data_IF_930944418948
#
_entry.id   IF_930944418948
#
_cell.length_a   1.000
_cell.length_b   1.000
_cell.length_c   1.000
_cell.angle_alpha   90.00
_cell.angle_beta   90.00
_cell.angle_gamma   90.00
#
_symmetry.space_group_name_H-M   'P 1'
#
loop_
_entity.id
_entity.type
_entity.pdbx_description
1 polymer ?
#
# COMPACT_ATOMS: atom_id res chain seq x y z
N UNK A 1 -24.07 19.20 -14.92
CA UNK A 1 -24.00 18.88 -14.12
C UNK A 1 -23.27 17.64 -13.13
N UNK A 2 -23.70 16.07 -13.96
CA UNK A 2 -23.36 15.44 -13.69
C UNK A 2 -21.83 14.81 -14.49
N UNK A 3 -21.41 15.41 -15.54
CA UNK A 3 -19.90 15.36 -16.44
C UNK A 3 -19.02 15.59 -15.27
N UNK A 4 -18.93 16.99 -14.77
CA UNK A 4 -18.13 17.67 -13.75
C UNK A 4 -17.75 16.96 -12.65
N UNK A 5 -18.77 16.44 -11.62
CA UNK A 5 -18.87 15.28 -10.77
C UNK A 5 -17.92 13.86 -10.84
N UNK A 6 -18.51 13.31 -11.70
CA UNK A 6 -17.51 12.38 -12.22
C UNK A 6 -16.08 12.33 -12.05
N UNK A 7 -15.73 13.55 -13.01
CA UNK A 7 -14.38 13.69 -13.95
C UNK A 7 -13.07 14.03 -12.19
N UNK A 8 -14.29 15.08 -11.57
CA UNK A 8 -13.56 15.27 -9.85
C UNK A 8 -12.99 13.92 -8.90
N UNK A 9 -13.91 12.89 -9.43
CA UNK A 9 -14.47 11.82 -8.43
C UNK A 9 -13.25 11.05 -9.02
N UNK A 10 -12.99 10.80 -9.99
CA UNK A 10 -12.36 9.85 -10.91
C UNK A 10 -10.78 10.59 -10.47
N UNK A 11 -10.74 11.79 -10.87
CA UNK A 11 -9.16 12.02 -10.23
C UNK A 11 -8.84 11.96 -8.88
N UNK A 12 -9.59 12.53 -8.12
CA UNK A 12 -9.54 12.25 -6.63
C UNK A 12 -9.51 10.66 -6.60
N UNK A 13 -10.14 10.21 -6.76
CA UNK A 13 -9.90 8.53 -6.54
C UNK A 13 -8.27 8.04 -7.18
N UNK A 14 -7.91 8.68 -8.17
CA UNK A 14 -6.23 8.40 -8.57
C UNK A 14 -5.74 8.82 -8.15
N UNK A 15 -6.00 9.78 -7.42
CA UNK A 15 -4.69 10.76 -6.16
C UNK A 15 -4.61 10.27 -4.76
N UNK A 16 -5.69 9.75 -4.46
CA UNK A 16 -6.62 8.78 -3.25
C UNK A 16 -5.18 7.24 -3.64
N UNK A 17 -5.42 6.73 -4.57
CA UNK A 17 -4.94 5.78 -4.72
C UNK A 17 -3.01 5.82 -4.71
N UNK A 18 -2.77 6.84 -5.74
CA UNK A 18 -1.07 7.24 -5.65
C UNK A 18 -0.64 7.36 -4.47
N UNK A 19 -1.48 7.96 -3.36
CA UNK A 19 -0.98 8.54 -2.13
C UNK A 19 -0.99 7.52 -1.22
N UNK A 20 -1.90 6.37 -1.48
CA UNK A 20 -2.14 5.27 -0.40
C UNK A 20 -0.79 3.94 -0.57
N UNK A 21 -0.48 3.93 -1.96
CA UNK A 21 0.28 3.21 -2.85
C UNK A 21 1.74 3.80 -2.21
N UNK A 22 2.37 5.28 -1.92
CA UNK A 22 3.21 5.84 -1.45
C UNK A 22 3.52 5.85 -0.02
N UNK A 23 2.33 5.65 0.44
CA UNK A 23 2.33 5.77 2.07
C UNK A 23 2.69 3.99 2.09
N UNK A 24 2.19 3.12 1.66
CA UNK A 24 2.56 1.50 1.91
C UNK A 24 3.56 0.94 1.72
N UNK A 25 4.48 2.05 0.77
CA UNK A 25 5.85 1.69 -0.19
C UNK A 25 6.76 2.01 0.84
N UNK A 26 6.32 3.93 1.61
CA UNK A 26 7.11 4.14 2.73
C UNK A 26 7.15 3.17 4.28
N UNK A 27 5.79 3.24 5.11
CA UNK A 27 6.29 1.87 5.80
C UNK A 27 6.55 0.90 5.78
N UNK A 28 6.46 0.03 4.54
CA UNK A 28 6.46 -1.51 4.49
C UNK A 28 7.79 -1.94 3.85
N UNK A 29 9.01 -0.52 2.85
CA UNK A 29 9.56 -1.07 2.10
C UNK A 29 9.77 -1.66 0.78
N UNK A 30 8.28 -1.13 0.68
CA UNK A 30 8.48 -2.66 -1.16
C UNK A 30 9.15 -2.02 -1.69
N UNK A 31 9.37 -3.25 -2.68
CA UNK A 31 9.86 -3.19 -4.07
C UNK A 31 9.25 -2.62 -5.09
N UNK A 32 9.12 -1.39 -5.85
CA UNK A 32 8.58 -0.99 -6.81
C UNK A 32 8.97 -2.11 -8.15
N UNK A 33 8.18 -3.56 -7.92
CA UNK A 33 8.16 -4.50 -8.44
C UNK A 33 6.60 -4.54 -9.17
N UNK A 34 6.29 -5.48 -10.09
CA UNK A 34 5.30 -5.59 -11.12
C UNK A 34 3.35 -5.08 -10.47
N UNK A 35 2.92 -5.51 -8.76
CA UNK A 35 2.21 -5.16 -8.29
C UNK A 35 2.60 -5.65 -6.46
N UNK A 36 3.28 -4.88 -5.86
CA UNK A 36 3.70 -4.88 -4.72
C UNK A 36 2.58 -5.23 -3.61
N UNK A 37 1.38 -4.75 -3.80
CA UNK A 37 0.23 -4.35 -3.69
C UNK A 37 -1.16 -5.62 -3.81
N UNK A 38 -0.66 -6.59 -4.55
CA UNK A 38 -1.53 -6.97 -5.70
C UNK A 38 -2.85 -7.09 -5.28
N UNK A 39 -3.36 -7.68 -4.27
CA UNK A 39 -4.83 -8.21 -3.92
C UNK A 39 -5.44 -7.61 -2.59
N UNK A 40 -6.36 -7.44 -2.42
CA UNK A 40 -6.94 -7.15 -1.06
C UNK A 40 -7.03 -7.96 -0.08
N UNK A 41 -6.91 -9.03 -0.24
CA UNK A 41 -6.51 -10.40 0.50
C UNK A 41 -5.46 -10.47 0.99
N UNK A 42 -4.22 -9.69 0.45
CA UNK A 42 -2.91 -9.74 1.39
C UNK A 42 -2.85 -8.70 2.60
N UNK A 43 -3.72 -8.10 2.41
CA UNK A 43 -4.15 -6.74 4.10
C UNK A 43 -5.18 -7.75 4.53
N UNK A 44 -4.62 -7.96 6.06
CA UNK A 44 -5.82 -8.05 7.22
C UNK A 44 -5.55 -7.04 8.24
N UNK A 45 -6.98 -5.98 7.68
CA UNK A 45 -7.04 -4.85 8.70
C UNK A 45 -7.24 -4.84 10.23
N UNK A 46 -7.96 -6.60 10.48
CA UNK A 46 -8.04 -7.32 12.12
C UNK A 46 -7.06 -7.06 12.88
N UNK A 47 -5.68 -8.06 11.81
CA UNK A 47 -4.63 -8.29 12.60
C UNK A 47 -3.32 -7.45 12.05
N UNK A 48 -3.74 -6.18 11.30
CA UNK A 48 -2.97 -5.10 11.32
C UNK A 48 -1.55 -5.61 10.25
N UNK A 49 -2.15 -6.68 9.51
CA UNK A 49 -0.87 -7.09 8.57
C UNK A 49 -0.79 -6.79 7.23
N UNK A 50 0.21 -6.98 6.31
CA UNK A 50 0.22 -7.13 5.23
C UNK A 50 1.06 -8.50 4.65
N UNK A 51 0.81 -9.38 3.80
CA UNK A 51 1.55 -10.21 3.35
C UNK A 51 2.15 -9.09 2.10
N UNK A 52 3.15 -9.05 2.12
CA UNK A 52 4.21 -8.12 0.35
C UNK A 52 4.85 -9.60 -0.54
N UNK A 53 4.54 -9.88 -1.52
CA UNK A 53 5.35 -10.13 -2.16
C UNK A 53 6.01 -9.54 -3.22
N UNK A 54 7.68 -9.48 -2.85
CA UNK A 54 8.70 -8.70 -3.18
C UNK A 54 9.27 -8.72 -4.47
N UNK A 55 9.09 -10.37 -4.74
CA UNK A 55 9.84 -11.18 -6.43
C UNK A 55 8.46 -11.43 -7.08
N UNK A 56 8.60 -11.50 -8.03
CA UNK A 56 7.81 -12.36 -9.36
C UNK A 56 7.25 -13.73 -9.47
N UNK A 57 7.65 -14.56 -8.07
CA UNK A 57 7.09 -15.89 -8.18
C UNK A 57 6.31 -15.69 -6.62
N UNK A 58 4.91 -15.49 -6.15
CA UNK A 58 4.06 -15.67 -5.22
C UNK A 58 3.66 -17.25 -5.27
N UNK A 59 4.83 -18.29 -6.47
CA UNK A 59 4.67 -19.79 -5.72
C UNK A 59 5.73 -19.96 -5.19
N UNK A 60 7.05 -19.38 -5.17
CA UNK A 60 8.22 -19.99 -4.56
C UNK A 60 8.30 -19.36 -3.18
N UNK A 61 7.52 -19.35 -2.24
CA UNK A 61 7.08 -18.86 -1.12
C UNK A 61 7.87 -17.85 -0.55
N UNK A 62 8.11 -16.99 -1.57
CA UNK A 62 8.79 -15.68 -1.05
C UNK A 62 8.36 -14.22 -0.20
N UNK A 63 7.26 -14.40 -0.76
CA UNK A 63 6.09 -13.64 0.34
C UNK A 63 6.86 -13.21 1.68
N UNK A 64 7.03 -12.03 2.65
CA UNK A 64 7.02 -11.83 3.88
C UNK A 64 5.93 -11.30 4.89
N UNK A 65 5.73 -11.68 5.57
CA UNK A 65 4.46 -10.66 6.33
C UNK A 65 5.17 -9.58 6.79
N UNK A 66 4.39 -8.54 7.40
CA UNK A 66 4.56 -7.38 8.15
C UNK A 66 3.65 -7.21 8.77
N UNK A 67 3.64 -6.48 9.65
CA UNK A 67 3.23 -5.84 10.59
C UNK A 67 2.79 -3.94 10.30
N UNK A 68 1.51 -3.96 10.32
CA UNK A 68 1.59 -2.20 9.89
C UNK A 68 1.41 -1.34 10.99
N UNK A 69 1.60 -0.09 11.25
CA UNK A 69 1.13 1.03 12.16
C UNK A 69 0.02 1.40 11.78
N UNK A 70 -0.60 2.41 12.72
CA UNK A 70 -2.46 2.78 12.69
C UNK A 70 -2.05 3.39 11.40
N UNK A 71 -0.90 4.66 11.41
CA UNK A 71 -0.99 5.83 10.41
C UNK A 71 -1.82 5.18 8.68
N UNK A 72 -0.73 3.83 8.49
CA UNK A 72 -0.93 2.97 7.61
C UNK A 72 -2.26 2.49 7.44
N UNK A 73 -2.72 1.91 8.44
CA UNK A 73 -4.24 1.03 8.67
C UNK A 73 -4.79 2.20 8.54
N UNK A 74 -4.88 3.68 8.84
CA UNK A 74 -6.18 4.28 8.77
C UNK A 74 -5.93 4.62 7.42
N UNK A 75 -5.57 4.85 6.60
CA UNK A 75 -4.98 5.30 5.39
C UNK A 75 -5.62 3.73 4.29
N UNK A 76 -5.33 2.90 4.48
CA UNK A 76 -6.11 1.92 4.08
C UNK A 76 -7.75 1.39 4.30
N UNK A 77 -8.12 1.91 5.76
CA UNK A 77 -9.23 2.42 5.49
C UNK A 77 -10.39 2.88 4.70
N UNK A 78 -9.59 4.65 4.85
CA UNK A 78 -9.92 5.36 3.86
C UNK A 78 -10.04 5.26 2.61
N UNK A 79 -8.92 4.56 1.81
CA UNK A 79 -8.85 4.37 0.86
C UNK A 79 -10.28 3.23 0.36
N UNK A 80 -10.14 2.16 1.40
CA UNK A 80 -11.58 1.08 1.26
C UNK A 80 -12.76 1.75 1.20
N UNK A 81 -13.01 2.68 2.51
CA UNK A 81 -14.24 3.57 1.97
C UNK A 81 -14.70 4.46 0.97
N UNK A 82 -13.55 4.95 0.32
CA UNK A 82 -13.42 5.71 -1.30
C UNK A 82 -14.07 4.45 -2.18
N UNK A 83 -13.52 3.27 -2.18
CA UNK A 83 -13.83 2.21 -3.11
C UNK A 83 -15.02 1.82 -2.76
N UNK A 84 -15.79 1.60 -1.41
CA UNK A 84 -17.68 1.21 -1.26
C UNK A 84 -18.25 2.31 -1.79
N UNK A 85 -17.86 3.67 -1.19
CA UNK A 85 -18.40 4.68 -2.00
C UNK A 85 -18.33 5.11 -3.86
N UNK A 86 -17.50 4.36 -4.18
CA UNK A 86 -17.48 4.65 -5.58
C UNK A 86 -18.40 2.84 -6.51
N UNK A 87 -18.63 1.86 -5.38
CA UNK A 87 -19.14 0.87 -5.98
C UNK A 87 -20.63 1.14 -5.93
N UNK A 88 -20.92 2.24 -4.81
CA UNK A 88 -22.57 2.79 -4.94
C UNK A 88 -22.87 4.25 -5.33
N UNK A 89 -21.72 4.71 -6.06
CA UNK A 89 -22.46 5.80 -7.09
C UNK A 89 -21.96 5.33 -8.56
N UNK A 90 -21.40 4.06 -8.52
CA UNK A 90 -21.55 3.84 -9.95
C UNK A 90 -22.43 2.76 -10.42
N UNK A 91 -23.12 2.14 -9.11
CA UNK A 91 -24.00 1.01 -9.48
C UNK A 91 -25.37 1.01 -10.79
N UNK A 92 -25.74 2.57 -10.67
CA UNK A 92 -27.03 2.52 -11.75
C UNK A 92 -26.38 3.10 -13.08
N UNK A 93 -25.42 4.14 -12.71
CA UNK A 93 -24.93 4.70 -13.96
C UNK A 93 -23.65 4.45 -14.76
N UNK A 94 -22.95 3.19 -14.30
CA UNK A 94 -21.75 2.57 -14.84
C UNK A 94 -21.54 1.48 -14.28
N UNK A 95 -22.87 0.77 -14.43
CA UNK A 95 -22.51 -1.05 -13.72
C UNK A 95 -21.91 -2.00 -14.14
N UNK A 96 -20.88 -2.01 -15.42
CA UNK A 96 -19.69 -2.58 -15.57
C UNK A 96 -18.60 -1.72 -14.51
N UNK A 97 -18.52 -0.84 -14.14
CA UNK A 97 -17.50 -0.39 -13.86
C UNK A 97 -17.72 -0.24 -12.28
N UNK A 98 -18.30 -0.43 -11.79
CA UNK A 98 -19.01 -0.71 -10.42
C UNK A 98 -18.62 -2.31 -10.34
N UNK A 99 -18.95 -3.45 -10.76
CA UNK A 99 -18.46 -4.75 -10.92
C UNK A 99 -16.78 -4.88 -11.09
N UNK A 100 -16.33 -4.22 -11.68
CA UNK A 100 -14.53 -4.07 -11.64
C UNK A 100 -14.18 -3.96 -10.73
N UNK A 101 -14.96 -2.72 -9.77
CA UNK A 101 -14.35 -1.87 -8.54
C UNK A 101 -14.85 -3.00 -7.69
N UNK A 102 -16.18 -3.63 -7.34
CA UNK A 102 -16.30 -4.88 -6.68
C UNK A 102 -15.60 -6.00 -6.38
N UNK A 103 -14.97 -6.24 -7.87
CA UNK A 103 -13.99 -7.51 -7.91
C UNK A 103 -12.25 -7.33 -7.68
N UNK A 104 -12.30 -6.06 -7.83
CA UNK A 104 -10.96 -5.36 -7.05
C UNK A 104 -11.12 -5.35 -5.54
N UNK A 105 -12.33 -5.14 -4.71
CA UNK A 105 -12.49 -4.86 -3.57
C UNK A 105 -12.66 -6.29 -2.63
N UNK A 106 -13.24 -7.34 -3.52
CA UNK A 106 -13.71 -8.57 -3.07
C UNK A 106 -11.85 -9.58 -3.26
N UNK A 107 -11.20 -8.89 -4.05
CA UNK A 107 -9.22 -9.76 -4.04
C UNK A 107 -9.96 -10.26 -5.37
N UNK A 108 -10.35 -10.54 -6.46
CA UNK A 108 -10.56 -11.14 -7.65
C UNK A 108 -9.58 -10.17 -8.68
N UNK A 109 -9.31 -8.90 -8.52
CA UNK A 109 -8.75 -7.65 -9.18
C UNK A 109 -7.42 -7.26 -8.46
N UNK A 110 -6.73 -6.15 -8.84
CA UNK A 110 -5.66 -5.65 -8.13
C UNK A 110 -6.27 -4.52 -7.33
N UNK A 111 -6.25 -4.70 -6.45
CA UNK A 111 -6.78 -4.29 -5.16
C UNK A 111 -6.69 -2.05 -5.24
N UNK A 112 -5.71 -2.03 -5.83
CA UNK A 112 -4.92 -0.28 -5.98
C UNK A 112 -4.76 -0.37 -7.75
N UNK A 113 -6.07 0.31 -8.04
CA UNK A 113 -6.81 0.60 -9.21
C UNK A 113 -6.66 1.92 -9.34
N UNK A 114 -6.47 2.16 -10.63
CA UNK A 114 -6.57 3.75 -11.48
C UNK A 114 -8.06 3.52 -12.13
N UNK A 115 -8.86 5.03 -11.75
CA UNK A 115 -10.04 4.76 -12.69
C UNK A 115 -9.62 5.37 -14.53
N UNK A 116 -9.71 5.08 -15.18
CA UNK A 116 -9.60 5.08 -16.80
C UNK A 116 -10.70 5.20 -17.52
N UNK A 117 -11.36 5.70 -18.15
CA UNK A 117 -11.97 5.81 -19.33
C UNK A 117 -13.62 4.54 -18.99
N UNK A 118 -14.29 4.99 -18.11
CA UNK A 118 -14.99 4.26 -17.46
C UNK A 118 -14.27 2.34 -17.35
N UNK A 119 -13.14 2.53 -17.07
CA UNK A 119 -12.33 0.96 -16.45
C UNK A 119 -11.45 1.12 -15.24
N UNK A 120 -11.32 -0.17 -14.55
CA UNK A 120 -10.27 -0.08 -13.54
C UNK A 120 -9.18 -0.47 -14.34
N UNK A 121 -8.14 0.02 -13.99
CA UNK A 121 -6.36 0.08 -14.40
C UNK A 121 -5.68 -0.07 -13.56
N UNK A 122 -4.79 -1.44 -13.59
CA UNK A 122 -3.67 -2.22 -12.80
C UNK A 122 -2.43 -1.04 -12.20
N UNK A 123 -2.55 -0.59 -11.00
CA UNK A 123 -1.10 0.33 -11.18
C UNK A 123 0.02 -0.68 -10.86
N UNK A 124 1.05 0.05 -11.79
CA UNK A 124 2.31 -0.56 -12.28
C UNK A 124 2.99 -0.05 -12.13
N UNK A 125 4.28 -0.09 -11.34
CA UNK A 125 5.48 0.71 -11.73
C UNK A 125 5.53 1.42 -12.51
N UNK A 126 5.32 1.74 -14.01
CA UNK A 126 5.62 2.56 -15.20
C UNK A 126 4.24 3.57 -14.92
N UNK A 127 3.36 3.22 -14.22
CA UNK A 127 2.05 4.30 -14.37
C UNK A 127 2.41 5.10 -13.01
N UNK A 128 2.56 4.42 -12.15
CA UNK A 128 3.05 5.20 -10.69
C UNK A 128 4.22 6.51 -11.32
N UNK A 129 5.26 5.88 -11.78
CA UNK A 129 6.40 6.53 -12.23
C UNK A 129 5.73 7.71 -13.34
N UNK A 130 4.96 7.74 -14.42
CA UNK A 130 4.18 8.60 -14.80
C UNK A 130 3.33 9.50 -14.39
N UNK A 131 3.03 8.67 -13.45
CA UNK A 131 1.72 10.30 -12.57
C UNK A 131 2.59 10.92 -11.91
N UNK A 132 4.15 10.19 -11.56
CA UNK A 132 4.40 11.13 -10.69
C UNK A 132 5.46 12.11 -11.01
N UNK A 133 5.77 11.51 -12.09
CA UNK A 133 6.86 12.40 -13.15
C UNK A 133 6.55 14.17 -13.29
N UNK A 134 5.30 14.39 -12.92
CA UNK A 134 4.53 15.74 -13.86
C UNK A 134 5.04 16.37 -11.90
N UNK A 135 4.77 15.84 -10.75
CA UNK A 135 5.16 16.27 -9.22
C UNK A 135 6.68 16.24 -9.38
N UNK A 136 6.68 14.97 -8.96
CA UNK A 136 8.27 14.48 -8.65
C UNK A 136 8.76 13.62 -9.26
N UNK A 137 9.83 13.35 -9.61
CA UNK A 137 10.77 12.09 -10.17
C UNK A 137 11.48 11.44 -9.06
N UNK A 138 10.99 10.85 -7.77
CA UNK A 138 11.90 9.95 -7.28
C UNK A 138 12.12 8.81 -7.75
N UNK A 139 13.56 7.73 -7.62
CA UNK A 139 13.40 6.75 -8.19
C UNK A 139 12.18 5.74 -7.65
N UNK A 140 11.97 5.00 -8.33
CA UNK A 140 10.76 4.04 -7.59
C UNK A 140 10.89 3.43 -6.27
N UNK A 141 12.12 2.98 -6.18
CA UNK A 141 12.44 2.54 -4.89
C UNK A 141 12.76 3.47 -3.41
N UNK A 142 12.31 4.71 -3.65
CA UNK A 142 12.91 5.47 -3.32
C UNK A 142 12.33 5.17 -1.53
N UNK A 143 11.38 4.87 -1.03
CA UNK A 143 10.41 4.55 -0.08
C UNK A 143 11.54 3.87 1.14
N UNK A 144 12.09 2.54 -0.11
CA UNK A 144 12.97 1.61 0.39
C UNK A 144 14.40 2.11 0.67
N UNK A 145 14.95 2.31 0.05
CA UNK A 145 15.86 3.57 0.39
C UNK A 145 16.08 4.37 1.45
N UNK A 146 14.88 5.26 1.34
CA UNK A 146 14.76 6.12 2.65
C UNK A 146 14.45 5.13 4.33
N UNK A 147 13.83 4.20 3.86
CA UNK A 147 13.60 3.71 5.24
C UNK A 147 14.53 2.92 5.80
N UNK A 148 15.28 2.01 4.65
CA UNK A 148 16.61 1.69 5.39
C UNK A 148 17.52 2.48 5.64
N UNK A 149 17.59 3.62 5.19
CA UNK A 149 18.71 4.18 5.41
C UNK A 149 18.18 4.74 6.94
N UNK A 150 17.26 5.69 7.06
CA UNK A 150 16.71 6.18 8.78
C UNK A 150 16.91 4.58 9.29
N UNK A 151 16.70 3.10 9.32
CA UNK A 151 16.85 1.92 10.07
C UNK A 151 18.44 1.86 10.56
N UNK A 152 19.15 2.68 9.68
CA UNK A 152 20.93 2.46 10.38
C UNK A 152 20.98 2.83 11.51
N UNK A 153 20.70 4.16 11.60
CA UNK A 153 20.40 4.96 12.38
C UNK A 153 19.66 4.38 13.88
N UNK A 154 19.21 3.58 13.86
CA UNK A 154 18.33 3.11 14.80
C UNK A 154 18.55 1.77 15.50
N UNK A 155 18.20 1.32 16.83
CA UNK A 155 19.20 0.46 17.63
C UNK A 155 18.16 -1.31 17.42
N UNK A 156 18.15 -1.29 16.05
CA UNK A 156 17.41 -2.14 15.74
C UNK A 156 18.41 -3.60 15.45
N UNK A 157 17.88 -4.85 15.76
CA UNK A 157 18.88 -6.01 15.43
C UNK A 157 18.86 -6.22 13.67
N UNK A 158 19.93 -6.39 13.34
CA UNK A 158 20.29 -6.35 11.68
C UNK A 158 19.63 -7.30 11.33
N UNK A 159 19.37 -8.19 12.19
CA UNK A 159 17.87 -9.84 11.67
C UNK A 159 16.89 -9.37 11.21
N UNK A 160 16.08 -8.81 12.35
CA UNK A 160 14.83 -7.87 12.10
C UNK A 160 14.36 -7.14 11.35
N UNK A 161 15.72 -6.07 10.82
CA UNK A 161 15.36 -5.42 9.28
C UNK A 161 15.73 -5.91 8.30
N UNK A 162 16.56 -6.60 8.36
CA UNK A 162 16.86 -7.56 6.95
C UNK A 162 15.34 -8.64 7.21
N UNK A 163 14.76 -9.30 8.08
CA UNK A 163 13.26 -9.93 7.57
C UNK A 163 12.68 -8.78 7.17
N UNK A 164 12.30 -7.76 7.94
CA UNK A 164 11.18 -6.93 7.66
C UNK A 164 11.91 -6.30 6.26
N UNK A 165 12.89 -5.76 5.58
CA UNK A 165 13.12 -5.55 4.20
C UNK A 165 13.02 -6.54 3.26
N UNK A 166 12.71 -7.84 3.53
CA UNK A 166 13.17 -8.92 2.59
C UNK A 166 14.51 -9.29 2.31
N UNK A 167 14.94 -9.33 3.05
CA UNK A 167 16.45 -9.58 2.69
C UNK A 167 16.70 -11.45 3.43
N UNK A 168 16.34 -12.01 2.26
CA UNK A 168 17.27 -13.58 2.54
C UNK A 168 18.11 -13.87 2.42
N UNK A 169 19.12 -14.06 2.86
CA UNK A 169 20.72 -14.44 2.73
C UNK A 169 20.30 -15.48 2.05
N UNK A 170 20.64 -15.13 0.53
CA UNK A 170 21.28 -16.32 -0.86
C UNK A 170 22.74 -17.24 0.22
N UNK A 171 22.10 -18.35 0.19
CA UNK A 171 23.03 -19.26 1.27
C UNK A 171 22.51 -19.47 2.50
N UNK A 172 22.42 -18.88 3.03
CA UNK A 172 22.03 -19.04 4.59
C UNK A 172 21.33 -20.57 4.26
N UNK A 173 21.78 -21.35 5.32
CA UNK A 173 20.93 -22.82 5.62
C UNK A 173 19.50 -22.54 5.69
N UNK A 174 18.82 -23.67 5.51
CA UNK A 174 17.58 -23.92 5.96
C UNK A 174 17.21 -23.71 7.70
N UNK A 175 18.15 -23.81 8.06
CA UNK A 175 18.04 -23.25 9.85
C UNK A 175 17.97 -22.31 10.13
N UNK A 176 18.14 -21.26 8.53
CA UNK A 176 17.33 -19.66 9.17
C UNK A 176 15.66 -19.87 9.22
N UNK A 177 14.59 -20.76 8.60
CA UNK A 177 13.93 -20.85 8.71
C UNK A 177 13.32 -20.71 10.04
N UNK A 178 14.24 -21.53 10.72
CA UNK A 178 13.83 -20.98 12.56
C UNK A 178 14.26 -20.32 13.43
N UNK A 179 14.85 -19.14 12.78
CA UNK A 179 15.45 -17.67 13.58
C UNK A 179 14.42 -16.63 13.14
N UNK A 180 13.32 -17.36 13.06
CA UNK A 180 12.00 -16.64 13.17
C UNK A 180 11.87 -15.56 14.34
N UNK A 181 11.80 -13.82 13.17
CA UNK A 181 11.96 -13.15 13.51
C UNK A 181 10.24 -12.58 14.46
N UNK A 182 10.35 -12.51 15.66
CA UNK A 182 9.03 -12.68 16.14
C UNK A 182 7.59 -11.78 15.50
N UNK A 183 6.30 -11.86 16.23
CA UNK A 183 5.60 -10.79 15.79
C UNK A 183 5.78 -10.05 16.63
N UNK A 184 6.16 -10.10 18.01
CA UNK A 184 6.48 -9.01 18.79
C UNK A 184 7.46 -8.10 18.22
N UNK A 185 8.68 -8.22 17.59
CA UNK A 185 10.01 -7.97 16.89
C UNK A 185 9.13 -7.03 15.37
N UNK A 186 8.55 -7.48 14.87
CA UNK A 186 7.65 -6.85 13.56
C UNK A 186 7.01 -5.93 14.16
N UNK A 187 5.89 -6.03 15.41
CA UNK A 187 5.13 -5.11 16.26
C UNK A 187 6.06 -3.71 16.58
N UNK A 188 7.23 -3.93 17.45
CA UNK A 188 8.09 -3.15 17.71
C UNK A 188 8.26 -2.14 16.55
N UNK A 189 8.79 -2.79 15.32
CA UNK A 189 9.54 -2.15 14.09
C UNK A 189 8.50 -1.09 13.77
N UNK A 190 7.36 -1.60 13.13
CA UNK A 190 6.46 -1.40 12.70
C UNK A 190 5.46 -0.03 13.78
N UNK A 191 5.90 -0.09 15.12
CA UNK A 191 5.30 1.28 16.28
C UNK A 191 6.84 2.18 15.77
N UNK A 192 7.75 2.02 16.00
CA UNK A 192 8.85 2.88 15.50
C UNK A 192 9.02 3.55 14.04
N UNK A 193 8.52 2.55 13.05
CA UNK A 193 7.79 2.94 11.46
C UNK A 193 6.91 4.39 11.68
N UNK A 194 5.83 3.96 12.44
CA UNK A 194 4.64 4.34 12.64
C UNK A 194 5.29 5.73 13.45
N UNK A 195 5.46 6.07 14.38
CA UNK A 195 6.24 7.03 15.28
C UNK A 195 7.21 8.07 14.42
N UNK A 196 8.09 7.54 13.60
CA UNK A 196 8.76 7.96 12.40
C UNK A 196 7.75 9.05 11.51
N UNK A 197 7.07 7.91 10.75
CA UNK A 197 6.12 8.63 9.76
C UNK A 197 5.43 9.68 10.43
N UNK A 198 4.64 9.58 11.83
CA UNK A 198 3.50 10.88 12.54
C UNK A 198 4.70 11.76 12.42
N UNK A 199 6.34 11.78 13.39
CA UNK A 199 6.96 12.93 13.13
C UNK A 199 7.68 13.38 11.57
N UNK A 200 6.93 12.99 10.63
CA UNK A 200 7.38 13.91 9.43
C UNK A 200 5.70 14.83 8.99
N UNK A 201 4.79 14.59 10.06
CA UNK A 201 3.52 15.03 9.88
C UNK A 201 2.84 15.22 8.47
N UNK A 202 3.00 13.56 8.16
CA UNK A 202 2.25 13.56 7.12
C UNK A 202 1.14 13.29 6.67
N UNK A 203 -0.11 13.86 6.68
CA UNK A 203 -1.80 13.79 7.03
C UNK A 203 -2.14 12.79 6.22
N UNK A 204 -3.54 12.31 7.01
CA UNK A 204 -4.24 10.90 6.39
C UNK A 204 -5.02 11.72 4.93
N UNK A 205 -5.46 11.04 3.89
CA UNK A 205 -6.21 11.76 3.02
C UNK A 205 -7.05 10.50 3.05
N UNK A 206 -8.47 11.64 3.71
CA UNK A 206 -10.09 10.94 3.90
C UNK A 206 -9.99 10.48 2.47
N UNK A 207 -11.38 9.86 2.34
CA UNK A 207 -12.38 9.35 1.92
C UNK A 207 -13.19 10.34 1.40
N UNK A 208 -13.32 10.70 -0.18
CA UNK A 208 -14.31 11.60 -0.69
C UNK A 208 -15.75 11.84 0.32
N UNK A 209 -16.35 10.86 0.75
CA UNK A 209 -17.85 11.18 1.17
C UNK A 209 -17.33 11.28 2.71
N UNK A 210 -15.74 10.96 3.22
CA UNK A 210 -15.78 11.29 4.73
C UNK A 210 -16.05 12.83 5.29
N UNK A 211 -17.37 13.02 6.11
CA UNK A 211 -17.35 14.25 6.51
C UNK A 211 -15.87 15.06 7.56
N UNK A 212 -15.57 16.00 7.24
CA UNK A 212 -14.18 16.66 7.24
C UNK A 212 -14.35 17.12 8.34
N UNK A 213 -14.42 16.92 9.75
CA UNK A 213 -14.60 17.68 10.92
C UNK A 213 -13.26 18.02 11.20
N UNK A 214 -13.60 19.89 11.08
CA UNK A 214 -12.44 20.80 11.16
C UNK A 214 -12.57 20.50 12.69
N UNK A 215 -11.39 19.89 13.16
CA UNK A 215 -10.82 20.19 14.27
C UNK A 215 -10.42 21.67 14.92
#
# INVERSE_FOLDING_TARGET
>A
ARKGVDVDLEEFHNELTLYTFQLLALVSGARSVTEPFGEATDMNVHACTLRLADKNNRQDGSSRLLVLGDIAMHQVEEYNRNVDFLIGHYAISKPRLAEEIRRARAGDASWLFLLQNDHTKTLTPKLVQRRLAERWRPPLNWPRHFLRSWFVGQAFGRGVVRAFMGHADTGAPPLSRYDGTSVFELRSLATAVNQFIDSLNIPLVTAWNTPTYRR
#
